data_IF_937420033740
#
_entry.id   IF_937420033740
#
_cell.length_a   1.000
_cell.length_b   1.000
_cell.length_c   1.000
_cell.angle_alpha   90.00
_cell.angle_beta   90.00
_cell.angle_gamma   90.00
#
_symmetry.space_group_name_H-M   'P 1'
#
loop_
_entity.id
_entity.type
_entity.pdbx_description
1 polymer ?
#
# COMPACT_ATOMS: atom_id res chain seq x y z
N UNK A 1 -10.34 -23.41 1.00
CA UNK A 1 -9.28 -25.21 1.56
C UNK A 1 -7.80 -24.91 0.86
N UNK A 2 -6.95 -24.41 1.22
CA UNK A 2 -5.95 -24.69 1.56
C UNK A 2 -5.04 -25.81 0.37
N UNK A 3 -5.71 -26.82 0.43
CA UNK A 3 -5.48 -28.03 -0.12
C UNK A 3 -6.29 -28.15 -1.77
N UNK A 4 -7.18 -27.41 -1.83
CA UNK A 4 -7.69 -26.68 -2.96
C UNK A 4 -7.38 -25.87 -3.77
N UNK A 5 -6.57 -25.30 -3.56
CA UNK A 5 -5.67 -23.88 -3.74
C UNK A 5 -5.14 -24.60 -5.35
N UNK A 6 -5.12 -23.54 -6.41
CA UNK A 6 -4.71 -24.02 -7.78
C UNK A 6 -3.15 -23.93 -7.69
N UNK A 7 -2.76 -23.41 -7.13
CA UNK A 7 -1.16 -23.58 -7.04
C UNK A 7 -0.85 -23.34 -5.83
N UNK A 8 0.85 -23.19 -5.59
CA UNK A 8 1.38 -23.47 -4.44
C UNK A 8 1.42 -22.22 -3.37
N UNK A 9 1.46 -20.35 -4.30
CA UNK A 9 1.24 -19.43 -3.57
C UNK A 9 -0.10 -19.04 -3.03
N UNK A 10 -0.98 -19.29 -3.81
CA UNK A 10 -2.57 -19.01 -3.54
C UNK A 10 -2.66 -20.31 -2.20
N UNK A 11 -1.76 -21.47 -1.99
CA UNK A 11 -2.04 -22.26 -0.79
C UNK A 11 -1.55 -21.74 0.31
N UNK A 12 -0.78 -20.99 0.00
CA UNK A 12 0.23 -20.20 1.26
C UNK A 12 -1.08 -19.02 1.70
N UNK A 13 -1.28 -18.66 0.78
CA UNK A 13 -1.83 -17.07 1.06
C UNK A 13 -3.31 -17.58 1.94
N UNK A 14 -4.07 -18.70 1.69
CA UNK A 14 -4.99 -19.74 2.47
C UNK A 14 -4.99 -19.73 3.90
N UNK A 15 -3.46 -20.37 3.80
CA UNK A 15 -2.86 -20.82 5.30
C UNK A 15 -2.88 -19.34 5.89
N UNK A 16 -2.24 -18.21 5.56
CA UNK A 16 -2.07 -17.30 6.48
C UNK A 16 -3.44 -16.34 6.43
N UNK A 17 -4.46 -16.60 5.85
CA UNK A 17 -5.88 -16.01 6.39
C UNK A 17 -6.60 -16.77 7.29
N UNK A 18 -6.41 -18.31 7.27
CA UNK A 18 -6.63 -19.15 7.93
C UNK A 18 -6.12 -19.50 9.51
N UNK A 19 -4.72 -18.96 9.59
CA UNK A 19 -4.03 -18.67 10.49
C UNK A 19 -4.67 -17.79 11.39
N UNK A 20 -4.74 -16.54 10.54
CA UNK A 20 -5.52 -14.95 11.16
C UNK A 20 -6.50 -15.87 11.52
N UNK A 21 -7.21 -16.25 11.15
CA UNK A 21 -8.96 -16.56 11.89
C UNK A 21 -8.57 -17.50 12.83
N UNK A 22 -7.81 -18.49 13.21
CA UNK A 22 -7.40 -19.32 14.56
C UNK A 22 -7.03 -18.66 15.75
N UNK A 23 -5.99 -17.11 15.43
CA UNK A 23 -5.75 -16.05 16.33
C UNK A 23 -6.79 -15.55 16.78
N UNK A 24 -8.25 -15.27 15.95
CA UNK A 24 -8.98 -14.71 16.76
C UNK A 24 -9.49 -13.51 17.24
N UNK A 25 -8.46 -12.81 18.02
CA UNK A 25 -8.61 -11.30 18.20
C UNK A 25 -7.22 -10.71 18.02
N UNK A 26 -7.04 -9.14 18.29
CA UNK A 26 -6.31 -8.27 17.70
C UNK A 26 -5.64 -8.56 16.44
N UNK A 27 -6.64 -9.01 15.50
CA UNK A 27 -5.95 -9.03 13.91
C UNK A 27 -6.77 -8.24 13.01
N UNK A 28 -5.90 -7.50 12.25
CA UNK A 28 -6.25 -7.00 11.14
C UNK A 28 -6.01 -7.93 9.75
N UNK A 29 -7.01 -8.09 8.49
CA UNK A 29 -7.03 -9.04 8.02
C UNK A 29 -6.78 -8.03 6.50
N UNK A 30 -5.60 -8.04 5.32
CA UNK A 30 -5.34 -7.20 4.97
C UNK A 30 -5.46 -8.05 3.26
N UNK A 31 -6.28 -7.55 2.34
CA UNK A 31 -6.15 -8.31 1.19
C UNK A 31 -5.94 -7.33 -0.01
N UNK A 32 -4.73 -7.13 -0.35
CA UNK A 32 -4.43 -6.32 -1.46
C UNK A 32 -4.98 -6.63 -2.83
N UNK A 33 -4.82 -5.88 -3.74
CA UNK A 33 -5.34 -6.51 -5.41
C UNK A 33 -6.88 -7.24 -5.28
N UNK A 34 -7.66 -6.53 -5.57
CA UNK A 34 -8.64 -7.51 -4.67
C UNK A 34 -9.52 -7.60 -6.21
N UNK A 35 -9.49 -7.04 -7.03
CA UNK A 35 -9.57 -6.95 -8.27
C UNK A 35 -9.31 -8.08 -9.42
N UNK A 36 -8.26 -9.12 -8.67
CA UNK A 36 -7.66 -10.51 -8.70
C UNK A 36 -8.39 -11.29 -8.05
N UNK A 37 -9.15 -10.89 -7.38
CA UNK A 37 -9.71 -12.06 -6.53
C UNK A 37 -11.13 -12.52 -7.17
N UNK A 38 -11.45 -13.94 -7.12
CA UNK A 38 -12.42 -14.86 -7.85
C UNK A 38 -13.92 -13.61 -6.69
N UNK A 39 -14.97 -13.30 -7.59
CA UNK A 39 -16.27 -12.66 -6.65
C UNK A 39 -16.94 -13.28 -5.24
N UNK A 40 -16.58 -15.36 -5.43
CA UNK A 40 -17.40 -15.77 -4.76
C UNK A 40 -16.14 -16.05 -3.01
N UNK A 41 -15.50 -15.68 -3.83
CA UNK A 41 -14.20 -15.23 -2.55
C UNK A 41 -14.22 -14.37 -1.88
N UNK A 42 -14.49 -12.74 -2.58
CA UNK A 42 -14.93 -11.62 -1.85
C UNK A 42 -16.74 -11.89 -0.80
N UNK A 43 -17.57 -12.32 -1.15
CA UNK A 43 -18.64 -12.55 -0.95
C UNK A 43 -18.83 -13.30 0.74
N UNK A 44 -17.73 -14.73 0.80
CA UNK A 44 -17.87 -15.13 2.04
C UNK A 44 -17.27 -14.07 3.05
N UNK A 45 -16.61 -12.73 2.48
CA UNK A 45 -16.47 -12.24 4.22
C UNK A 45 -17.94 -11.39 4.11
N UNK A 46 -18.60 -11.34 3.35
CA UNK A 46 -19.95 -10.45 3.91
C UNK A 46 -20.77 -10.73 5.41
N UNK A 47 -20.57 -12.33 5.93
CA UNK A 47 -21.19 -12.54 7.06
C UNK A 47 -20.09 -11.90 8.17
N UNK A 48 -18.84 -12.05 7.67
CA UNK A 48 -17.75 -11.22 8.86
C UNK A 48 -17.96 -9.91 9.11
N UNK A 49 -18.42 -8.87 7.81
CA UNK A 49 -18.69 -7.62 7.85
C UNK A 49 -19.66 -7.14 8.34
N UNK A 50 -21.32 -7.78 8.52
CA UNK A 50 -22.23 -7.59 8.66
C UNK A 50 -22.20 -8.39 10.94
N UNK A 51 -23.79 -7.87 11.02
CA UNK A 51 -23.56 -8.38 12.33
C UNK A 51 -23.56 -9.41 12.94
N UNK A 52 -23.45 -10.54 12.14
CA UNK A 52 -23.01 -11.92 12.41
C UNK A 52 -21.86 -12.16 12.62
N UNK A 53 -20.94 -11.18 12.32
CA UNK A 53 -19.19 -11.30 12.69
C UNK A 53 -18.77 -12.62 12.38
N UNK A 54 -19.10 -13.45 11.46
CA UNK A 54 -19.01 -15.16 11.10
C UNK A 54 -18.54 -14.79 10.24
N UNK A 55 -17.50 -15.67 9.60
CA UNK A 55 -17.02 -16.32 8.69
C UNK A 55 -16.15 -17.93 8.90
N UNK A 56 -16.70 -18.53 7.71
CA UNK A 56 -16.05 -20.08 7.46
C UNK A 56 -14.86 -20.56 6.79
N UNK A 57 -14.27 -21.44 7.39
CA UNK A 57 -12.63 -21.82 6.87
C UNK A 57 -12.91 -22.95 6.94
N UNK A 58 -11.62 -23.45 5.96
CA UNK A 58 -11.13 -24.46 6.74
C UNK A 58 -9.55 -25.01 7.62
N UNK A 59 -9.64 -25.75 8.13
CA UNK A 59 -8.54 -25.44 9.05
C UNK A 59 -8.10 -26.98 9.36
N UNK A 60 -6.73 -27.92 9.13
CA UNK A 60 -6.60 -29.54 8.61
C UNK A 60 -7.84 -30.00 8.24
N UNK A 61 -8.47 -29.57 7.11
CA UNK A 61 -9.06 -30.37 5.76
C UNK A 61 -10.49 -30.37 6.94
N UNK A 62 -10.88 -29.75 8.13
CA UNK A 62 -12.12 -29.41 8.65
C UNK A 62 -13.20 -28.39 8.05
N UNK A 63 -13.79 -28.03 7.35
CA UNK A 63 -14.64 -26.90 7.78
C UNK A 63 -14.85 -26.77 9.09
N UNK A 64 -14.84 -25.39 9.44
CA UNK A 64 -14.74 -24.13 11.06
C UNK A 64 -15.64 -22.96 10.58
N UNK A 65 -16.60 -22.67 11.22
CA UNK A 65 -17.22 -21.34 11.63
C UNK A 65 -16.37 -21.35 12.60
N UNK A 66 -15.81 -19.70 12.27
CA UNK A 66 -14.91 -18.43 12.98
C UNK A 66 -16.21 -17.58 13.69
N UNK A 67 -16.45 -17.61 15.25
CA UNK A 67 -17.41 -16.18 15.51
C UNK A 67 -16.37 -15.24 16.07
N UNK A 68 -16.51 -14.12 15.25
CA UNK A 68 -15.37 -13.07 15.88
C UNK A 68 -16.77 -11.31 16.72
N UNK A 69 -17.53 -11.57 16.89
CA UNK A 69 -18.44 -11.19 17.99
C UNK A 69 -17.84 -10.59 19.31
N UNK A 70 -17.61 -9.31 19.43
CA UNK A 70 -17.05 -9.26 20.63
C UNK A 70 -15.56 -9.51 20.23
N UNK A 71 -14.89 -9.58 19.49
CA UNK A 71 -13.67 -9.94 19.07
C UNK A 71 -12.54 -8.49 18.46
N UNK A 72 -11.49 -8.14 18.52
CA UNK A 72 -11.45 -7.14 17.74
C UNK A 72 -10.82 -7.56 16.61
N UNK A 73 -11.56 -7.70 15.53
CA UNK A 73 -11.27 -8.12 13.99
C UNK A 73 -11.28 -7.01 13.12
N UNK A 74 -10.58 -6.33 11.95
CA UNK A 74 -10.54 -5.71 11.39
C UNK A 74 -10.52 -6.42 9.70
N UNK A 75 -11.04 -5.97 8.99
CA UNK A 75 -10.55 -6.36 7.16
C UNK A 75 -10.51 -5.40 6.64
N UNK A 76 -9.40 -4.99 5.99
CA UNK A 76 -9.28 -3.97 4.63
C UNK A 76 -9.35 -4.55 3.60
N UNK A 77 -9.24 -3.88 2.68
CA UNK A 77 -9.38 -4.82 1.15
C UNK A 77 -9.12 -3.56 0.01
N UNK A 78 -8.24 -3.81 -0.09
CA UNK A 78 -7.68 -3.02 -1.32
C UNK A 78 -7.59 -3.05 -2.42
N UNK A 79 -7.90 -2.26 -3.79
CA UNK A 79 -8.09 -2.80 -5.03
C UNK A 79 -7.90 -1.64 -6.06
N UNK A 80 -7.27 -1.94 -6.97
CA UNK A 80 -7.91 -1.33 -8.41
C UNK A 80 -8.68 -0.98 -9.32
N UNK A 81 -9.70 0.42 -9.60
CA UNK A 81 -10.69 0.22 -10.39
C UNK A 81 -11.08 -0.47 -11.75
N UNK A 82 -9.36 -1.03 -11.99
CA UNK A 82 -9.98 -1.36 -13.69
C UNK A 82 -8.91 -2.88 -13.38
N UNK A 83 -9.17 -3.72 -14.33
CA UNK A 83 -8.28 -4.90 -14.01
C UNK A 83 -7.07 -4.29 -15.46
N UNK A 84 -6.41 -5.60 -15.70
CA UNK A 84 -5.35 -5.36 -16.86
C UNK A 84 -5.97 -5.44 -17.86
N UNK A 85 -7.29 -6.40 -18.16
CA UNK A 85 -7.39 -6.38 -19.19
C UNK A 85 -8.57 -5.16 -19.68
N UNK A 86 -7.96 -4.03 -18.47
CA UNK A 86 -8.99 -2.57 -18.88
C UNK A 86 -10.14 -3.14 -18.53
N UNK A 87 -10.98 -3.86 -18.24
CA UNK A 87 -12.24 -3.96 -17.24
C UNK A 87 -12.47 -3.78 -16.15
N UNK A 88 -13.49 -2.75 -15.58
CA UNK A 88 -14.08 -1.91 -14.90
C UNK A 88 -14.02 -3.05 -13.78
N UNK A 89 -13.37 -3.48 -12.63
CA UNK A 89 -13.75 -4.23 -11.53
C UNK A 89 -14.66 -3.65 -10.68
N UNK A 90 -15.66 -4.54 -9.97
CA UNK A 90 -17.16 -4.43 -9.50
C UNK A 90 -17.23 -4.68 -7.94
N UNK A 91 -16.89 -4.23 -6.77
CA UNK A 91 -17.12 -4.78 -5.51
C UNK A 91 -18.48 -5.13 -5.39
N UNK A 92 -18.67 -6.38 -4.74
CA UNK A 92 -19.85 -7.23 -5.05
C UNK A 92 -20.93 -6.50 -3.88
N UNK A 93 -22.02 -5.95 -4.44
CA UNK A 93 -22.88 -5.02 -3.75
C UNK A 93 -23.26 -5.48 -2.53
N UNK A 94 -23.69 -6.36 -2.36
CA UNK A 94 -23.99 -7.05 -0.83
C UNK A 94 -22.18 -6.63 -0.11
N UNK A 95 -21.25 -6.77 -0.37
CA UNK A 95 -20.16 -6.32 0.21
C UNK A 95 -20.50 -5.03 0.57
N UNK A 96 -20.06 -4.19 -0.56
CA UNK A 96 -20.24 -2.98 -0.77
C UNK A 96 -20.76 -1.92 0.59
N UNK A 97 -22.56 -2.31 0.53
CA UNK A 97 -23.37 -1.57 1.33
C UNK A 97 -22.64 -2.48 2.69
N UNK A 98 -21.54 -2.92 3.17
CA UNK A 98 -21.04 -3.22 4.30
C UNK A 98 -19.89 -2.87 4.87
N UNK A 99 -19.33 -2.07 3.78
CA UNK A 99 -17.92 -1.68 4.11
C UNK A 99 -17.89 -0.08 4.03
N UNK A 100 -16.76 0.71 4.68
CA UNK A 100 -16.67 2.19 4.43
C UNK A 100 -15.52 2.38 3.46
N UNK A 101 -16.48 2.83 1.94
CA UNK A 101 -15.65 2.50 0.66
C UNK A 101 -14.64 3.66 0.19
N UNK A 102 -13.63 4.18 0.89
CA UNK A 102 -12.89 5.33 0.36
C UNK A 102 -12.34 4.98 -1.21
N UNK A 103 -12.80 6.14 -1.88
CA UNK A 103 -12.07 6.61 -3.41
C UNK A 103 -11.05 7.19 -3.22
N UNK A 104 -9.64 6.74 -3.34
CA UNK A 104 -8.72 7.76 -3.02
C UNK A 104 -8.05 8.58 -4.24
N UNK A 105 -9.26 8.39 -5.67
CA UNK A 105 -8.82 9.33 -6.67
C UNK A 105 -7.87 9.36 -7.28
N UNK A 106 -6.95 10.43 -7.90
CA UNK A 106 -5.69 10.67 -8.19
C UNK A 106 -4.59 11.01 -7.42
N UNK A 107 -4.53 9.95 -6.80
CA UNK A 107 -3.10 10.23 -5.49
C UNK A 107 -2.40 11.75 -5.72
N UNK A 108 -1.90 11.77 -7.23
CA UNK A 108 -0.43 12.01 -7.70
C UNK A 108 -1.07 13.52 -7.79
N UNK A 109 -2.41 13.93 -8.37
CA UNK A 109 -3.33 14.94 -8.32
C UNK A 109 -2.83 16.27 -7.00
N UNK A 110 -3.75 16.65 -6.47
CA UNK A 110 -3.42 17.22 -5.30
C UNK A 110 -2.69 16.92 -4.39
N UNK A 111 -2.17 15.75 -4.21
CA UNK A 111 -1.21 15.12 -3.09
C UNK A 111 0.15 14.89 -3.85
N UNK A 112 0.73 15.01 -4.82
CA UNK A 112 1.80 14.99 -5.89
C UNK A 112 3.04 15.59 -5.13
N UNK A 113 2.92 16.54 -4.19
CA UNK A 113 3.90 16.74 -2.92
C UNK A 113 4.19 15.79 -1.90
N UNK A 114 3.17 15.00 -1.44
CA UNK A 114 3.38 14.18 -0.18
C UNK A 114 3.43 13.06 -0.98
N UNK A 115 3.23 13.03 -2.35
CA UNK A 115 4.07 11.78 -2.87
C UNK A 115 5.35 11.63 -2.89
N UNK A 116 5.61 12.67 -3.38
CA UNK A 116 7.25 12.92 -3.95
C UNK A 116 8.13 12.96 -2.26
N UNK A 117 7.31 13.33 -1.14
CA UNK A 117 8.28 12.96 -0.32
C UNK A 117 8.15 11.82 0.27
N UNK A 118 6.78 10.99 0.08
CA UNK A 118 6.85 9.67 0.81
C UNK A 118 8.09 9.11 -0.36
N UNK A 119 8.17 9.21 -1.21
CA UNK A 119 9.33 8.37 -2.20
C UNK A 119 10.63 8.46 -1.51
N UNK A 120 10.97 9.51 -1.66
CA UNK A 120 12.22 9.91 -0.69
C UNK A 120 12.16 9.01 0.88
N UNK A 121 11.72 8.93 1.43
CA UNK A 121 11.23 8.50 2.66
C UNK A 121 11.37 7.10 2.88
N UNK A 122 10.82 6.07 1.61
CA UNK A 122 10.88 5.19 1.34
C UNK A 122 12.17 4.58 0.73
N UNK A 123 12.53 5.26 0.14
CA UNK A 123 14.60 5.46 0.01
C UNK A 123 15.27 5.55 0.57
N UNK A 124 14.91 5.98 2.14
CA UNK A 124 16.15 6.31 3.40
C UNK A 124 16.17 4.69 3.74
N UNK A 125 15.29 3.72 3.91
CA UNK A 125 15.86 2.61 4.46
C UNK A 125 16.32 2.05 3.49
N UNK A 126 16.20 1.85 2.33
CA UNK A 126 16.86 1.08 1.46
C UNK A 126 18.57 1.46 0.77
N UNK A 127 18.04 2.75 0.97
CA UNK A 127 19.93 3.52 0.40
C UNK A 127 20.86 2.90 1.75
N UNK A 128 22.25 2.68 1.28
CA UNK A 128 23.43 2.23 2.55
C UNK A 128 23.76 3.43 3.21
N UNK A 129 23.86 5.12 2.14
CA UNK A 129 24.38 6.35 2.52
C UNK A 129 23.10 6.89 3.50
N UNK A 130 21.85 6.61 3.09
CA UNK A 130 20.75 7.54 3.57
C UNK A 130 20.10 6.78 4.89
N UNK A 131 20.58 5.55 4.72
CA UNK A 131 20.08 4.52 6.12
C UNK A 131 20.16 5.13 7.47
N UNK A 132 21.41 6.09 7.38
CA UNK A 132 21.71 6.70 8.84
C UNK A 132 20.84 8.00 8.91
N UNK A 133 19.33 8.49 8.09
CA UNK A 133 19.39 9.57 8.22
C UNK A 133 17.61 8.94 9.05
N UNK A 134 17.65 7.78 8.87
CA UNK A 134 16.47 7.23 9.05
C UNK A 134 16.12 6.90 10.31
N UNK A 135 17.20 7.19 11.28
CA UNK A 135 17.21 7.84 12.69
C UNK A 135 17.07 8.57 13.37
N UNK A 136 17.32 9.48 12.14
CA UNK A 136 17.04 11.35 12.49
C UNK A 136 15.77 11.77 12.65
N UNK A 137 16.07 13.34 12.71
CA UNK A 137 14.83 13.94 12.67
C UNK A 137 14.03 14.02 11.34
N UNK A 138 12.97 13.91 11.21
CA UNK A 138 11.95 14.32 9.99
C UNK A 138 12.64 15.51 9.03
N UNK A 139 12.70 16.36 10.08
CA UNK A 139 13.20 18.20 9.81
C UNK A 139 14.35 18.11 9.03
N UNK A 140 15.48 17.45 9.73
CA UNK A 140 17.10 17.43 9.19
C UNK A 140 16.72 16.73 7.39
N UNK A 141 15.59 15.35 7.43
CA UNK A 141 15.40 14.75 6.00
C UNK A 141 15.15 15.87 4.94
N UNK A 142 14.37 16.26 5.51
CA UNK A 142 13.35 17.34 4.57
C UNK A 142 14.33 18.46 4.25
N UNK A 143 15.05 19.47 5.29
CA UNK A 143 16.08 19.75 4.96
C UNK A 143 17.45 19.32 3.98
N UNK A 144 17.80 18.16 3.72
CA UNK A 144 18.41 18.05 3.03
C UNK A 144 18.05 17.77 1.53
N UNK A 145 16.52 17.30 1.94
CA UNK A 145 16.17 17.35 0.49
C UNK A 145 15.76 19.09 -0.40
N UNK A 146 15.24 19.80 0.36
CA UNK A 146 15.57 21.01 0.06
C UNK A 146 17.04 21.53 -0.64
N UNK A 147 17.46 21.09 0.35
CA UNK A 147 19.19 21.78 -0.39
C UNK A 147 19.64 20.55 -1.58
N UNK A 148 19.28 19.67 -2.03
CA UNK A 148 18.69 18.67 -3.12
C UNK A 148 18.80 19.43 -4.43
N UNK A 149 17.42 20.23 -3.47
CA UNK A 149 16.72 20.66 -5.02
C UNK A 149 17.05 22.09 -5.15
N UNK A 150 17.33 22.68 -4.39
CA UNK A 150 17.53 24.24 -4.50
C UNK A 150 19.10 24.22 -4.82
N UNK A 151 19.75 23.42 -3.90
CA UNK A 151 22.02 23.70 -4.53
C UNK A 151 22.23 25.02 -3.54
N UNK A 152 20.95 25.42 -2.49
CA UNK A 152 21.30 26.47 -1.66
C UNK A 152 21.30 25.93 0.20
N UNK A 153 22.26 26.13 0.57
CA UNK A 153 21.92 26.05 2.08
C UNK A 153 21.55 27.09 3.19
N UNK A 154 21.23 28.59 1.95
CA UNK A 154 20.80 29.60 3.04
C UNK A 154 19.14 29.46 3.68
N UNK A 155 19.40 29.71 4.93
CA UNK A 155 18.07 29.50 5.89
C UNK A 155 18.12 28.47 6.55
N UNK A 156 18.56 27.37 6.39
CA UNK A 156 18.43 26.00 6.53
C UNK A 156 19.06 25.81 7.86
N UNK A 157 18.60 25.12 8.62
CA UNK A 157 18.77 24.35 9.94
C UNK A 157 18.43 23.32 10.33
N UNK A 158 20.10 22.48 10.72
CA UNK A 158 19.44 21.23 11.35
C UNK A 158 19.13 21.58 12.64
N UNK A 159 18.59 20.24 13.34
CA UNK A 159 18.28 20.08 14.61
C UNK A 159 19.76 19.13 15.30
N UNK A 160 20.09 18.02 14.46
CA UNK A 160 21.08 17.23 14.64
C UNK A 160 22.84 17.73 14.17
N UNK A 161 23.57 17.55 14.85
CA UNK A 161 25.02 17.70 14.23
C UNK A 161 25.38 17.53 12.73
N UNK A 162 25.45 17.64 12.06
CA UNK A 162 25.53 16.43 10.83
C UNK A 162 27.46 17.16 10.37
N UNK A 163 28.34 16.77 9.82
CA UNK A 163 29.58 16.67 9.22
C UNK A 163 29.27 17.48 8.04
N UNK A 164 30.06 18.35 7.70
CA UNK A 164 30.09 18.93 6.43
C UNK A 164 29.96 17.81 5.01
N UNK A 165 31.16 16.80 5.43
CA UNK A 165 31.33 16.00 4.62
C UNK A 165 30.10 14.56 4.14
N UNK A 166 29.06 14.51 5.40
CA UNK A 166 28.14 13.74 5.60
C UNK A 166 27.02 14.66 5.23
N UNK A 167 26.97 15.32 5.02
CA UNK A 167 26.04 16.73 4.28
C UNK A 167 26.05 16.92 2.33
N UNK A 168 27.37 16.57 2.61
CA UNK A 168 27.79 16.61 1.02
C UNK A 168 27.47 14.91 0.35
N UNK A 169 27.23 14.05 1.22
CA UNK A 169 27.59 12.72 0.44
C UNK A 169 26.13 12.79 0.30
N UNK A 170 25.11 13.00 1.83
CA UNK A 170 23.60 13.03 1.63
C UNK A 170 23.34 13.44 0.24
N UNK A 171 23.27 14.77 0.32
CA UNK A 171 22.85 15.96 -0.97
C UNK A 171 23.49 15.44 -2.59
N UNK A 172 24.18 14.42 -2.43
CA UNK A 172 25.05 13.74 -3.79
C UNK A 172 23.83 13.15 -4.31
N UNK A 173 23.52 12.16 -2.96
CA UNK A 173 22.54 10.83 -3.31
C UNK A 173 21.11 11.00 -3.66
N UNK A 174 21.02 12.05 -2.77
CA UNK A 174 19.52 12.58 -2.80
C UNK A 174 19.32 13.54 -4.04
N UNK A 175 20.17 14.22 -4.95
CA UNK A 175 19.78 14.68 -5.73
C UNK A 175 19.98 13.58 -7.41
N UNK A 176 20.58 12.62 -7.22
CA UNK A 176 20.18 11.82 -7.94
C UNK A 176 18.62 10.65 -7.84
N UNK A 177 18.37 10.30 -6.35
CA UNK A 177 17.00 10.25 -5.91
C UNK A 177 15.54 10.77 -6.62
N UNK A 178 16.43 12.31 -6.43
CA UNK A 178 14.86 13.31 -6.77
C UNK A 178 14.97 12.95 -8.54
N UNK A 179 16.16 13.04 -9.25
CA UNK A 179 15.84 12.81 -10.65
C UNK A 179 14.89 11.33 -11.05
N UNK A 180 15.42 10.12 -10.22
CA UNK A 180 14.51 9.01 -10.11
C UNK A 180 12.99 9.48 -10.13
N UNK A 181 12.83 9.90 -8.75
CA UNK A 181 11.50 10.39 -8.27
C UNK A 181 10.65 11.10 -9.37
N UNK A 182 11.46 11.77 -10.39
CA UNK A 182 10.62 12.78 -11.00
C UNK A 182 10.46 12.17 -12.26
N UNK A 183 11.18 11.36 -12.78
CA UNK A 183 10.94 10.07 -13.58
C UNK A 183 9.95 9.55 -13.80
N UNK A 184 9.62 8.62 -12.60
CA UNK A 184 9.11 7.85 -11.78
C UNK A 184 7.25 9.07 -11.68
N UNK A 185 7.75 9.87 -11.31
CA UNK A 185 6.28 10.15 -11.57
C UNK A 185 5.65 10.65 -12.43
N UNK A 186 6.34 11.40 -13.61
CA UNK A 186 6.19 11.48 -15.42
C UNK A 186 5.53 10.03 -15.53
N UNK A 187 6.00 8.95 -15.25
CA UNK A 187 5.86 8.15 -16.37
C UNK A 187 4.77 7.36 -15.31
N UNK A 188 4.40 7.42 -14.02
CA UNK A 188 2.78 7.44 -13.26
C UNK A 188 2.24 7.95 -13.96
N UNK A 189 1.72 9.66 -14.11
CA UNK A 189 1.01 10.12 -14.87
C UNK A 189 0.69 9.96 -15.92
N UNK A 190 1.16 9.61 -16.85
CA UNK A 190 1.24 9.13 -18.32
C UNK A 190 0.83 7.79 -18.30
N UNK A 191 0.50 7.00 -17.22
CA UNK A 191 0.14 5.48 -17.38
C UNK A 191 -1.62 6.37 -17.03
N UNK A 192 -1.40 7.11 -15.70
CA UNK A 192 -2.97 7.01 -15.76
C UNK A 192 -3.51 8.19 -16.29
N UNK A 193 -2.97 9.12 -17.03
CA UNK A 193 -3.53 9.31 -18.53
C UNK A 193 -3.82 8.61 -19.59
N UNK A 194 -3.52 7.78 -19.88
CA UNK A 194 -3.33 6.42 -20.46
C UNK A 194 -5.20 5.76 -20.50
N UNK A 195 -4.55 5.59 -19.07
CA UNK A 195 -5.91 4.49 -18.24
C UNK A 195 -7.00 5.15 -18.19
N UNK A 196 -7.37 6.99 -18.37
CA UNK A 196 -8.18 7.61 -18.04
C UNK A 196 -9.09 8.00 -19.93
N UNK A 197 -8.34 7.26 -20.90
CA UNK A 197 -8.70 7.45 -22.45
C UNK A 197 -9.35 6.72 -22.86
N UNK A 198 -10.83 6.78 -23.87
CA UNK A 198 -11.46 5.85 -24.14
C UNK A 198 -10.70 5.01 -25.10
N UNK A 199 -11.55 3.48 -25.00
CA UNK A 199 -10.95 2.34 -25.65
C UNK A 199 -10.76 2.85 -26.87
N UNK A 200 -10.95 3.67 -27.47
CA UNK A 200 -10.17 3.94 -29.06
C UNK A 200 -9.01 4.02 -29.06
N UNK A 201 -8.28 4.59 -28.26
CA UNK A 201 -7.16 4.99 -28.24
C UNK A 201 -5.87 3.82 -26.84
N UNK A 202 -6.68 2.58 -26.74
CA UNK A 202 -5.90 2.21 -26.04
C UNK A 202 -5.25 0.28 -27.28
#
# INVERSE_FOLDING_TARGET
DPEAAPNAAAREELHKLNLAFEMGDNVMIYLDDIQHCHPEFLQKFISLCDAQRKIEGVYKGRSKTYDFRGKKVCVVMAGNPYTESGDKFQIPDMLSNRADIYNLGDIIGDTANDFKLSYIENCLTANPVLHKLASKSQKDIYALVQIAETGSREGITFEANHAAEEVNEYVAVLKKLLLVRDTVLRVNMEYIHSAAQADTYR
#
